data_IF_497323832917
#
_entry.id   IF_497323832917
#
_cell.length_a   1.000
_cell.length_b   1.000
_cell.length_c   1.000
_cell.angle_alpha   90.00
_cell.angle_beta   90.00
_cell.angle_gamma   90.00
#
_symmetry.space_group_name_H-M   'P 1'
#
loop_
_entity.id
_entity.type
_entity.pdbx_description
1 polymer ?
#
# COMPACT_ATOMS: atom_id res chain seq x y z
N UNK A 1 -4.23 -19.33 -7.71
CA UNK A 1 -2.97 -18.62 -7.26
C UNK A 1 -3.26 -17.47 -5.79
N UNK A 2 -1.95 -17.76 -5.24
CA UNK A 2 -2.20 -16.56 -4.48
C UNK A 2 -0.30 -15.56 -4.77
N UNK A 3 -0.76 -14.17 -4.47
CA UNK A 3 0.04 -13.44 -5.05
C UNK A 3 1.32 -13.17 -4.27
N UNK A 4 1.20 -13.16 -2.81
CA UNK A 4 2.48 -13.21 -2.00
C UNK A 4 2.95 -11.85 -2.20
N UNK A 5 2.84 -10.62 -2.14
CA UNK A 5 3.05 -9.48 -2.12
C UNK A 5 1.96 -8.12 -2.22
N UNK A 6 1.55 -8.33 -1.62
CA UNK A 6 0.35 -7.23 -1.28
C UNK A 6 0.60 -6.27 -0.42
N UNK A 7 1.01 -5.21 -1.60
CA UNK A 7 1.16 -3.66 -0.91
C UNK A 7 0.38 -2.41 -1.74
N UNK A 8 0.38 -1.23 -1.35
CA UNK A 8 -0.09 -0.15 -2.04
C UNK A 8 0.31 0.09 -3.89
N UNK A 9 2.04 -0.53 -3.83
CA UNK A 9 2.85 0.06 -5.17
C UNK A 9 1.98 -1.17 -5.97
N UNK A 10 1.78 -2.38 -5.57
CA UNK A 10 1.14 -2.95 -6.83
C UNK A 10 -0.35 -2.95 -6.98
N UNK A 11 -0.93 -2.15 -6.58
CA UNK A 11 -2.53 -1.96 -6.90
C UNK A 11 -1.87 -0.37 -7.52
N UNK A 12 -2.64 -0.64 -9.36
CA UNK A 12 -2.61 0.74 -10.03
C UNK A 12 -4.29 1.01 -10.49
N UNK A 13 -4.39 2.25 -10.33
CA UNK A 13 -5.51 2.97 -10.95
C UNK A 13 -5.62 2.81 -12.40
N UNK A 14 -6.49 3.24 -13.11
CA UNK A 14 -6.71 3.50 -14.64
C UNK A 14 -6.60 4.54 -14.64
N UNK A 15 -6.19 4.97 -16.28
CA UNK A 15 -6.04 6.62 -16.70
C UNK A 15 -7.05 7.04 -17.56
N UNK A 16 -7.21 8.52 -17.73
CA UNK A 16 -8.46 8.95 -18.11
C UNK A 16 -9.49 9.11 -17.59
N UNK A 17 -10.80 9.35 -18.77
CA UNK A 17 -12.11 9.69 -18.11
C UNK A 17 -12.70 8.68 -18.98
N UNK A 18 -13.16 7.33 -18.11
CA UNK A 18 -13.82 6.50 -18.85
C UNK A 18 -14.11 5.72 -17.33
N UNK A 19 -14.95 4.12 -18.14
CA UNK A 19 -14.65 2.83 -17.26
C UNK A 19 -13.80 2.51 -16.57
N UNK A 20 -12.44 2.67 -17.40
CA UNK A 20 -11.24 1.99 -16.70
C UNK A 20 -10.99 2.59 -15.90
N UNK A 21 -11.12 4.25 -15.35
CA UNK A 21 -10.37 4.77 -14.58
C UNK A 21 -10.82 4.27 -12.96
N UNK A 22 -12.14 3.67 -13.17
CA UNK A 22 -12.57 2.72 -11.75
C UNK A 22 -12.01 1.33 -11.99
N UNK A 23 -11.15 0.91 -12.18
CA UNK A 23 -10.45 -0.43 -11.95
C UNK A 23 -8.91 -0.31 -11.67
N UNK A 24 -9.00 -1.33 -10.62
CA UNK A 24 -7.97 -1.61 -10.13
C UNK A 24 -6.98 -2.35 -10.65
N UNK A 25 -6.15 -1.97 -11.28
CA UNK A 25 -4.92 -3.34 -11.60
C UNK A 25 -3.89 -4.07 -10.64
N UNK A 26 -3.92 -5.10 -10.60
CA UNK A 26 -2.76 -5.45 -9.82
C UNK A 26 -1.89 -6.18 -10.70
N UNK A 27 -0.76 -5.66 -10.84
CA UNK A 27 0.36 -5.72 -11.10
C UNK A 27 1.67 -6.36 -10.28
N UNK A 28 2.66 -6.81 -11.11
CA UNK A 28 3.94 -7.59 -10.50
C UNK A 28 3.78 -9.07 -10.17
N UNK A 29 3.53 -10.14 -10.65
CA UNK A 29 3.01 -11.34 -10.37
C UNK A 29 4.19 -12.45 -9.74
N UNK A 30 5.73 -11.65 -10.09
CA UNK A 30 6.95 -12.08 -9.60
C UNK A 30 7.11 -12.88 -8.28
N UNK A 31 5.81 -12.53 -7.35
CA UNK A 31 6.13 -13.52 -6.70
C UNK A 31 4.74 -14.60 -6.09
N UNK A 32 4.11 -14.49 -7.40
CA UNK A 32 2.79 -15.14 -7.24
C UNK A 32 3.24 -16.95 -6.96
N UNK A 33 2.26 -17.54 -6.57
CA UNK A 33 2.46 -18.50 -6.25
C UNK A 33 0.90 -19.73 -7.03
N UNK A 34 0.82 -20.85 -7.22
CA UNK A 34 -0.19 -21.53 -7.28
C UNK A 34 -0.01 -22.28 -6.07
N UNK A 35 -1.81 -22.18 -5.64
CA UNK A 35 -1.73 -22.78 -3.88
C UNK A 35 -2.31 -23.88 -4.04
N UNK A 36 -2.73 -24.28 -5.02
CA UNK A 36 -3.13 -25.71 -5.73
C UNK A 36 -3.20 -26.42 -6.92
N UNK A 37 -2.99 -27.35 -7.05
CA UNK A 37 -2.86 -27.95 -8.46
C UNK A 37 -4.01 -28.02 -9.36
N UNK A 38 -3.84 -27.61 -10.55
CA UNK A 38 -4.71 -26.96 -11.58
C UNK A 38 -5.94 -28.13 -12.14
N UNK A 39 -5.35 -29.51 -11.78
CA UNK A 39 -6.24 -30.60 -12.32
C UNK A 39 -6.48 -31.63 -11.37
N UNK A 40 -5.66 -31.84 -10.00
CA UNK A 40 -6.26 -31.89 -8.89
C UNK A 40 -6.69 -31.69 -7.61
N UNK A 41 -6.65 -30.51 -7.68
CA UNK A 41 -7.21 -29.45 -6.52
C UNK A 41 -7.07 -29.35 -5.67
N UNK A 42 -5.52 -30.53 -5.33
CA UNK A 42 -4.50 -30.25 -4.46
C UNK A 42 -4.14 -28.93 -3.55
N UNK A 43 -4.50 -28.60 -2.23
CA UNK A 43 -3.61 -27.87 -1.77
C UNK A 43 -2.48 -27.85 -2.14
N UNK A 44 -1.41 -27.08 -1.89
CA UNK A 44 0.22 -26.99 -1.30
C UNK A 44 0.11 -27.72 0.12
N UNK A 45 0.93 -28.30 0.46
CA UNK A 45 1.36 -29.10 1.98
C UNK A 45 1.76 -27.57 2.89
N UNK A 46 1.42 -27.97 3.44
CA UNK A 46 1.94 -26.93 5.02
C UNK A 46 3.46 -26.81 5.00
N UNK A 47 4.01 -25.98 4.98
CA UNK A 47 5.12 -26.33 5.69
C UNK A 47 6.19 -25.23 6.63
N UNK A 48 7.15 -25.10 7.07
CA UNK A 48 7.67 -24.11 8.13
C UNK A 48 9.27 -24.16 7.98
N UNK A 49 9.74 -23.02 8.32
CA UNK A 49 11.01 -22.69 8.10
C UNK A 49 10.98 -22.03 6.63
N UNK A 50 10.24 -21.81 6.12
CA UNK A 50 10.08 -20.67 5.14
C UNK A 50 10.76 -19.85 5.32
N UNK A 51 11.78 -19.02 3.56
CA UNK A 51 12.18 -18.11 3.70
C UNK A 51 11.13 -16.90 3.73
N UNK A 52 11.63 -15.97 4.38
CA UNK A 52 10.68 -14.03 4.41
C UNK A 52 10.64 -13.96 3.27
N UNK A 53 9.72 -13.70 2.59
CA UNK A 53 8.94 -13.23 1.09
C UNK A 53 8.03 -12.54 1.64
N UNK A 54 8.31 -11.10 0.39
CA UNK A 54 6.63 -9.81 0.75
C UNK A 54 7.57 -8.89 1.38
N UNK A 55 6.98 -7.98 1.41
CA UNK A 55 7.18 -6.60 2.12
C UNK A 55 6.45 -6.51 3.36
N UNK A 56 7.84 -6.51 4.35
CA UNK A 56 7.73 -6.81 5.99
C UNK A 56 6.70 -6.20 6.08
N UNK A 57 6.50 -4.72 6.26
CA UNK A 57 5.43 -3.80 6.77
C UNK A 57 3.65 -4.70 6.05
N UNK A 58 3.74 -5.03 5.36
CA UNK A 58 1.88 -5.89 5.33
C UNK A 58 1.81 -6.89 5.82
N UNK A 59 2.78 -7.94 4.88
CA UNK A 59 2.78 -9.40 5.09
C UNK A 59 2.31 -9.96 6.13
N UNK A 60 1.94 -11.10 6.75
CA UNK A 60 0.82 -11.80 7.53
C UNK A 60 1.91 -11.81 8.75
N UNK A 61 1.41 -11.75 9.86
CA UNK A 61 1.72 -13.16 10.71
C UNK A 61 2.49 -14.13 10.55
N UNK A 62 1.86 -15.11 10.30
CA UNK A 62 2.43 -16.33 9.81
C UNK A 62 3.68 -16.29 8.71
N UNK A 63 3.94 -15.08 7.67
CA UNK A 63 4.99 -15.11 6.67
C UNK A 63 5.97 -14.79 7.82
N UNK A 64 6.03 -13.84 8.83
CA UNK A 64 7.17 -13.26 9.69
C UNK A 64 7.37 -14.58 10.36
N UNK A 65 6.50 -15.85 10.99
CA UNK A 65 7.16 -16.93 11.78
C UNK A 65 7.53 -18.03 10.58
N UNK A 66 7.57 -17.48 9.42
CA UNK A 66 8.45 -18.52 8.20
C UNK A 66 7.46 -19.47 7.77
N UNK A 67 6.19 -19.58 8.13
CA UNK A 67 4.89 -20.57 7.89
C UNK A 67 4.82 -20.17 6.04
N UNK A 68 4.53 -21.59 5.47
CA UNK A 68 4.04 -21.40 4.13
C UNK A 68 2.88 -20.56 3.89
N UNK A 69 2.56 -19.68 3.22
CA UNK A 69 1.46 -18.47 2.88
C UNK A 69 0.11 -19.23 1.99
N UNK A 70 -0.88 -19.18 2.32
CA UNK A 70 -1.68 -19.57 1.19
C UNK A 70 -2.88 -17.73 1.32
N UNK A 71 -3.84 -18.30 1.12
CA UNK A 71 -5.03 -17.20 0.82
C UNK A 71 -5.15 -16.57 1.90
N UNK A 72 -5.14 -16.97 2.84
CA UNK A 72 -5.24 -15.95 4.34
C UNK A 72 -4.70 -14.88 4.26
N UNK A 73 -2.87 -15.51 3.57
CA UNK A 73 -2.35 -14.66 4.33
C UNK A 73 -1.79 -13.20 3.40
N UNK A 74 -2.94 -13.24 2.46
CA UNK A 74 -2.42 -12.44 1.29
C UNK A 74 -3.79 -11.72 1.57
N UNK A 75 -4.89 -11.94 2.59
CA UNK A 75 -5.90 -11.43 2.95
C UNK A 75 -5.73 -10.91 4.67
N UNK A 76 -4.65 -11.10 5.31
CA UNK A 76 -4.07 -10.14 6.24
C UNK A 76 -3.50 -9.49 5.69
N UNK A 77 -2.71 -9.55 4.40
CA UNK A 77 -1.80 -8.56 4.03
C UNK A 77 -2.91 -7.36 3.70
N UNK A 78 -3.86 -7.21 2.66
CA UNK A 78 -4.59 -7.11 2.75
C UNK A 78 -5.56 -6.33 3.42
N UNK A 79 -5.91 -6.56 4.81
CA UNK A 79 -6.18 -5.77 6.40
C UNK A 79 -5.11 -4.96 6.49
N UNK A 80 -3.77 -5.20 6.83
CA UNK A 80 -2.91 -4.01 6.83
C UNK A 80 -2.80 -3.13 6.11
N UNK A 81 -3.14 -3.39 4.74
CA UNK A 81 -2.93 -2.24 3.73
C UNK A 81 -4.25 -1.40 3.81
N UNK A 82 -5.36 -1.72 3.96
CA UNK A 82 -6.20 -0.86 4.78
C UNK A 82 -6.39 0.21 5.89
N UNK A 83 -5.96 -0.52 7.04
CA UNK A 83 -5.22 0.17 8.13
C UNK A 83 -4.28 1.12 8.38
N UNK A 84 -3.38 0.78 6.82
CA UNK A 84 -2.27 1.61 6.58
C UNK A 84 -2.77 2.69 5.91
N UNK A 85 -3.91 2.58 4.89
CA UNK A 85 -4.81 3.85 4.48
C UNK A 85 -5.27 4.42 5.66
N UNK A 86 -6.41 3.84 6.40
CA UNK A 86 -7.01 4.82 7.30
C UNK A 86 -6.42 5.56 8.20
N UNK A 87 -4.79 4.70 8.89
CA UNK A 87 -4.12 5.38 9.83
C UNK A 87 -3.21 6.69 9.48
N UNK A 88 -2.74 6.00 7.95
CA UNK A 88 -1.67 6.84 7.43
C UNK A 88 -0.49 6.53 8.23
N UNK A 89 -0.08 5.44 8.88
CA UNK A 89 0.70 4.68 8.95
C UNK A 89 0.39 3.20 10.14
N UNK A 90 1.50 2.73 10.00
CA UNK A 90 1.25 1.22 11.02
C UNK A 90 1.70 1.15 12.51
N UNK A 91 1.49 0.66 13.36
CA UNK A 91 2.66 0.83 14.43
C UNK A 91 3.85 -0.26 15.02
N UNK A 92 4.38 -0.90 13.55
CA UNK A 92 5.16 -1.26 13.58
C UNK A 92 6.36 -0.72 12.47
N UNK A 93 5.74 0.70 11.67
CA UNK A 93 6.48 1.52 11.28
C UNK A 93 7.84 2.59 11.51
N UNK A 94 8.91 2.93 11.04
CA UNK A 94 9.76 3.36 11.86
C UNK A 94 10.84 2.46 12.74
N UNK A 95 10.50 1.43 13.20
CA UNK A 95 11.42 0.46 13.81
C UNK A 95 12.78 0.37 13.23
N UNK A 96 13.59 0.64 14.12
CA UNK A 96 15.43 0.46 14.46
C UNK A 96 15.89 -0.38 14.30
N UNK A 97 16.81 -1.29 13.22
CA UNK A 97 17.59 -2.40 13.30
C UNK A 97 18.84 -1.98 13.29
N UNK A 98 20.03 -2.79 13.45
CA UNK A 98 21.19 -2.64 12.69
C UNK A 98 21.41 -3.49 11.27
N UNK A 99 20.14 -4.90 11.44
CA UNK A 99 20.25 -5.32 10.01
C UNK A 99 19.10 -5.30 9.43
N UNK A 100 18.58 -6.29 7.96
CA UNK A 100 17.34 -6.55 7.62
C UNK A 100 16.45 -7.61 8.02
N UNK A 101 17.43 -8.02 8.93
CA UNK A 101 16.77 -9.30 9.81
C UNK A 101 16.14 -8.91 11.08
N UNK A 102 17.61 -8.55 12.10
CA UNK A 102 16.62 -7.71 12.72
C UNK A 102 15.26 -6.98 12.78
N UNK A 103 15.20 -6.39 11.58
CA UNK A 103 14.10 -5.24 11.22
C UNK A 103 12.94 -6.25 11.07
N UNK A 104 12.95 -7.45 10.28
CA UNK A 104 11.68 -8.02 10.06
C UNK A 104 11.30 -8.76 11.53
N UNK A 105 12.34 -9.29 12.10
CA UNK A 105 11.90 -9.99 14.00
C UNK A 105 11.64 -8.82 14.52
N UNK A 106 11.51 -7.78 14.76
CA UNK A 106 11.14 -6.30 15.62
C UNK A 106 9.80 -6.13 14.90
N UNK A 107 9.44 -5.71 13.44
CA UNK A 107 8.41 -5.75 12.92
C UNK A 107 7.45 -7.22 13.24
N UNK A 108 7.90 -8.58 12.84
CA UNK A 108 7.28 -9.23 13.22
C UNK A 108 6.38 -9.13 14.77
N UNK A 109 7.65 -9.15 16.04
CA UNK A 109 6.96 -9.25 17.04
C UNK A 109 6.00 -7.87 17.32
N UNK A 110 6.53 -6.51 16.74
CA UNK A 110 5.36 -5.98 16.96
C UNK A 110 4.31 -6.38 16.50
N UNK A 111 3.90 -6.37 15.05
CA UNK A 111 2.53 -7.16 14.76
C UNK A 111 1.26 -8.17 15.45
N UNK A 112 2.73 -9.03 16.17
CA UNK A 112 1.96 -10.03 17.40
C UNK A 112 1.38 -9.34 18.80
N UNK A 113 2.13 -8.26 19.17
CA UNK A 113 2.04 -7.81 20.43
C UNK A 113 0.97 -6.70 19.85
N UNK A 114 0.60 -5.95 18.87
CA UNK A 114 -0.61 -5.16 18.52
C UNK A 114 -1.91 -5.53 18.53
N UNK A 115 -2.65 -5.78 19.59
CA UNK A 115 -3.77 -5.91 19.31
C UNK A 115 -4.60 -5.75 18.44
N UNK A 116 -5.62 -6.54 17.48
CA UNK A 116 -6.45 -5.75 16.62
C UNK A 116 -7.51 -4.81 17.34
N UNK A 117 -8.33 -4.71 18.06
CA UNK A 117 -8.87 -4.02 18.96
C UNK A 117 -7.92 -2.59 18.70
N UNK A 118 -6.44 -2.24 19.75
CA UNK A 118 -5.73 -1.02 19.30
C UNK A 118 -5.16 -0.61 17.60
N UNK A 119 -5.25 -1.82 16.81
CA UNK A 119 -4.68 -1.39 15.68
C UNK A 119 -6.27 -1.05 14.77
N UNK A 120 -7.28 -1.27 15.54
CA UNK A 120 -8.52 -0.70 14.35
C UNK A 120 -9.39 0.61 15.32
N UNK A 121 -8.80 0.60 16.54
CA UNK A 121 -9.01 1.72 17.38
C UNK A 121 -10.10 3.05 16.70
N UNK A 122 -10.64 3.70 16.63
CA UNK A 122 -11.49 4.73 16.16
C UNK A 122 -11.58 4.61 14.51
N UNK A 123 -11.85 3.27 14.19
CA UNK A 123 -12.07 3.02 12.35
C UNK A 123 -13.26 2.22 12.80
N UNK A 124 -14.27 2.34 11.48
CA UNK A 124 -15.38 1.15 12.03
C UNK A 124 -15.38 -0.54 12.15
N UNK A 125 -15.72 -1.12 12.91
CA UNK A 125 -15.53 -2.18 13.73
C UNK A 125 -15.56 -3.53 12.57
N UNK A 126 -15.91 -3.26 11.41
CA UNK A 126 -15.96 -4.73 10.35
C UNK A 126 -14.63 -4.42 10.03
N UNK A 127 -13.47 -3.62 10.27
CA UNK A 127 -11.98 -3.88 10.08
C UNK A 127 -11.48 -4.41 10.67
N UNK A 128 -11.87 -4.61 12.14
CA UNK A 128 -11.57 -5.41 13.47
C UNK A 128 -11.92 -7.04 13.10
N UNK A 129 -13.59 -6.99 12.37
CA UNK A 129 -14.17 -8.38 12.43
C UNK A 129 -13.50 -8.98 10.99
N UNK A 130 -13.03 -8.20 10.17
CA UNK A 130 -12.26 -8.78 8.86
C UNK A 130 -11.18 -9.31 9.18
N UNK A 131 -10.25 -8.66 10.41
CA UNK A 131 -8.88 -8.96 10.62
C UNK A 131 -9.28 -10.30 11.86
N UNK A 132 -10.06 -10.04 12.29
CA UNK A 132 -10.00 -11.12 13.42
C UNK A 132 -10.36 -12.82 12.22
N UNK A 133 -11.50 -12.77 11.47
CA UNK A 133 -12.04 -13.50 10.56
C UNK A 133 -10.75 -13.73 10.08
N UNK A 134 -9.85 -13.27 9.31
CA UNK A 134 -8.76 -13.84 8.39
C UNK A 134 -7.64 -14.44 9.11
N UNK A 135 -7.29 -13.50 10.51
CA UNK A 135 -6.84 -14.54 11.46
C UNK A 135 -6.86 -15.69 11.79
N UNK A 136 -8.12 -16.10 11.85
CA UNK A 136 -8.55 -17.38 12.40
C UNK A 136 -8.81 -18.49 11.36
N UNK A 137 -8.45 -18.27 9.87
CA UNK A 137 -8.98 -19.20 9.26
C UNK A 137 -7.24 -20.21 8.70
N UNK A 138 -7.44 -21.23 8.74
CA UNK A 138 -6.69 -22.64 8.53
C UNK A 138 -6.28 -22.30 7.11
N UNK A 139 -5.01 -23.02 7.28
CA UNK A 139 -4.10 -23.14 6.35
C UNK A 139 -5.11 -23.47 4.38
N UNK A 140 -5.64 -24.36 4.81
CA UNK A 140 -6.48 -25.01 3.56
C UNK A 140 -7.62 -24.34 3.56
N UNK A 141 -8.02 -23.88 4.72
CA UNK A 141 -9.35 -23.41 4.75
C UNK A 141 -10.02 -22.52 3.30
N UNK A 142 -11.12 -22.17 2.76
CA UNK A 142 -11.50 -21.36 1.81
C UNK A 142 -12.00 -20.42 2.42
N UNK A 143 -11.53 -18.71 2.15
CA UNK A 143 -12.16 -18.21 2.52
C UNK A 143 -13.79 -17.55 2.19
N UNK A 144 -14.49 -17.23 2.95
CA UNK A 144 -15.64 -16.36 2.68
C UNK A 144 -15.37 -15.43 2.33
N UNK A 145 -15.62 -15.19 0.98
CA UNK A 145 -15.09 -13.96 0.07
C UNK A 145 -16.27 -13.26 0.11
N UNK A 146 -17.73 -13.48 0.17
CA UNK A 146 -18.89 -12.53 0.33
C UNK A 146 -18.77 -12.27 1.34
N UNK A 147 -18.89 -12.79 2.49
CA UNK A 147 -18.90 -12.41 4.27
C UNK A 147 -17.55 -11.13 3.83
N UNK A 148 -16.23 -11.45 3.45
CA UNK A 148 -15.24 -9.94 3.58
C UNK A 148 -15.95 -9.17 2.30
N UNK A 149 -16.66 -9.11 1.38
CA UNK A 149 -17.39 -8.10 0.49
C UNK A 149 -18.20 -7.18 1.62
N UNK A 150 -19.23 -8.24 2.38
CA UNK A 150 -20.63 -7.49 2.68
C UNK A 150 -20.21 -6.91 3.96
N UNK A 151 -18.90 -7.21 4.55
CA UNK A 151 -18.25 -6.04 5.64
C UNK A 151 -18.37 -4.69 5.15
N UNK A 152 -17.76 -4.25 4.29
CA UNK A 152 -17.26 -2.94 3.53
C UNK A 152 -18.62 -2.42 2.95
N UNK A 153 -19.42 -3.37 2.30
CA UNK A 153 -21.21 -2.67 1.93
C UNK A 153 -21.68 -2.44 3.00
N UNK A 154 -21.33 -2.92 4.34
CA UNK A 154 -22.12 -2.58 5.30
C UNK A 154 -21.76 -1.37 5.84
N UNK A 155 -20.32 -0.70 6.17
CA UNK A 155 -19.39 0.43 6.48
C UNK A 155 -19.66 1.52 5.40
N UNK A 156 -20.46 1.28 4.26
CA UNK A 156 -20.97 2.11 3.33
C UNK A 156 -21.74 3.12 3.91
N UNK A 157 -23.24 1.69 3.98
CA UNK A 157 -24.65 1.59 4.02
C UNK A 157 -24.19 2.38 5.78
N UNK A 158 -23.90 2.06 6.65
CA UNK A 158 -24.22 2.69 8.00
C UNK A 158 -23.75 4.54 7.92
N UNK A 159 -22.79 4.72 7.28
CA UNK A 159 -22.10 6.02 6.83
C UNK A 159 -23.17 6.54 6.13
N UNK A 160 -24.26 5.93 5.39
CA UNK A 160 -25.21 6.68 4.51
C UNK A 160 -24.55 6.71 3.28
N UNK A 161 -23.35 6.02 2.66
CA UNK A 161 -22.99 6.30 1.44
C UNK A 161 -23.49 5.45 0.69
N UNK A 162 -22.59 5.27 -0.65
CA UNK A 162 -23.74 4.64 -1.58
C UNK A 162 -22.26 4.38 -2.59
N UNK A 163 -21.95 2.96 -3.40
CA UNK A 163 -21.19 3.22 -4.14
C UNK A 163 -21.40 3.90 -5.58
N UNK A 164 -20.94 5.07 -6.00
CA UNK A 164 -21.46 5.76 -6.55
C UNK A 164 -20.12 5.83 -7.90
N UNK A 165 -19.20 5.12 -7.62
CA UNK A 165 -18.16 4.85 -8.66
C UNK A 165 -17.48 5.85 -9.13
N UNK A 166 -17.50 6.89 -7.79
CA UNK A 166 -16.72 8.14 -7.91
C UNK A 166 -15.86 8.10 -6.97
N UNK A 167 -14.13 8.07 -7.14
CA UNK A 167 -13.07 8.16 -6.77
C UNK A 167 -12.79 9.00 -6.35
N UNK A 168 -11.90 9.21 -5.35
CA UNK A 168 -10.66 10.95 -5.37
C UNK A 168 -9.68 10.86 -6.17
N UNK A 169 -9.10 9.66 -6.63
CA UNK A 169 -8.01 9.51 -7.64
C UNK A 169 -8.76 10.01 -8.93
N UNK A 170 -10.24 9.99 -9.28
CA UNK A 170 -10.64 10.69 -10.10
C UNK A 170 -10.92 12.39 -10.68
N UNK A 171 -10.93 12.43 -9.21
CA UNK A 171 -11.11 14.77 -9.26
C UNK A 171 -9.91 15.18 -9.60
N UNK A 172 -8.89 14.36 -8.46
CA UNK A 172 -7.54 14.90 -8.36
C UNK A 172 -6.97 15.10 -10.02
N UNK A 173 -7.36 13.86 -11.13
CA UNK A 173 -6.96 13.81 -12.35
C UNK A 173 -7.49 15.03 -13.28
N UNK A 174 -9.12 15.43 -12.97
CA UNK A 174 -9.59 16.22 -13.47
C UNK A 174 -9.13 18.00 -12.87
N UNK A 175 -8.33 17.78 -12.14
CA UNK A 175 -7.49 19.28 -11.50
C UNK A 175 -6.35 19.41 -12.60
N UNK A 176 -5.58 18.20 -12.63
CA UNK A 176 -4.41 18.14 -12.91
C UNK A 176 -4.21 18.80 -14.94
N UNK A 177 -5.77 17.97 -15.28
CA UNK A 177 -5.72 18.08 -16.93
C UNK A 177 -6.53 19.74 -16.57
N UNK A 178 -7.06 20.07 -16.24
CA UNK A 178 -7.68 21.99 -16.39
C UNK A 178 -6.31 22.90 -16.79
N UNK A 179 -5.51 22.61 -15.78
CA UNK A 179 -4.07 23.26 -15.59
C UNK A 179 -2.90 23.08 -16.90
N UNK A 180 -3.00 22.14 -17.50
CA UNK A 180 -2.69 21.20 -18.67
C UNK A 180 -2.62 21.94 -19.73
N UNK A 181 -4.22 21.96 -19.78
CA UNK A 181 -4.50 22.97 -21.66
C UNK A 181 -4.84 24.24 -21.70
N UNK A 182 -4.86 24.79 -20.58
CA UNK A 182 -4.34 26.72 -20.79
C UNK A 182 -3.04 26.82 -21.55
N UNK A 183 -1.82 25.92 -21.24
CA UNK A 183 -0.73 26.49 -22.16
C UNK A 183 -0.14 26.05 -22.68
N UNK A 184 -0.92 25.66 -24.05
CA UNK A 184 -0.94 24.89 -25.45
C UNK A 184 -1.54 25.75 -26.23
N UNK A 185 -2.37 26.50 -25.93
CA UNK A 185 -3.21 27.33 -27.00
C UNK A 185 -2.19 29.01 -27.76
N UNK A 186 -0.97 28.75 -27.02
CA UNK A 186 -0.38 30.18 -27.90
C UNK A 186 0.82 29.32 -28.53
N UNK A 187 1.17 29.06 -29.57
CA UNK A 187 2.34 29.05 -30.53
C UNK A 187 2.14 28.04 -31.62
N UNK A 188 1.36 28.37 -32.67
CA UNK A 188 1.47 27.71 -34.00
C UNK A 188 2.53 29.42 -34.93
N UNK A 189 3.69 29.12 -35.17
CA UNK A 189 4.15 30.21 -36.39
C UNK A 189 5.84 29.22 -36.70
N UNK A 190 5.44 28.67 -37.35
CA UNK A 190 6.82 28.63 -38.61
C UNK A 190 8.22 28.49 -38.43
N UNK A 191 9.16 27.31 -38.72
CA UNK A 191 10.01 27.40 -40.05
C UNK A 191 10.62 26.23 -40.02
N UNK A 192 10.54 25.32 -41.28
CA UNK A 192 11.63 24.30 -41.60
C UNK A 192 13.10 24.87 -41.36
N UNK A 193 13.90 23.72 -41.33
CA UNK A 193 15.28 23.79 -42.19
C UNK A 193 15.58 22.74 -41.36
N UNK A 194 16.34 21.13 -41.12
CA UNK A 194 17.10 20.48 -42.15
C UNK A 194 18.58 19.95 -41.37
N UNK A 195 18.78 19.27 -41.89
CA UNK A 195 20.53 18.38 -41.78
C UNK A 195 20.41 17.43 -40.00
N UNK A 196 20.37 16.29 -41.15
CA UNK A 196 21.05 14.75 -40.19
C UNK A 196 22.31 14.48 -39.67
N UNK A 197 23.34 13.60 -39.53
CA UNK A 197 24.00 13.66 -38.07
C UNK A 197 25.16 13.71 -38.90
N UNK A 198 25.84 13.06 -37.95
CA UNK A 198 27.03 11.57 -37.89
C UNK A 198 27.29 11.04 -36.24
N UNK A 199 27.20 9.70 -36.23
CA UNK A 199 28.18 9.02 -35.14
C UNK A 199 29.67 9.13 -34.91
N UNK A 200 29.86 8.59 -33.50
CA UNK A 200 30.32 7.53 -33.21
C UNK A 200 30.90 7.79 -31.93
N UNK A 201 31.00 6.69 -31.45
CA UNK A 201 31.63 5.38 -30.58
C UNK A 201 32.88 6.11 -29.25
N UNK A 202 32.76 5.10 -28.60
CA UNK A 202 33.74 4.52 -27.39
C UNK A 202 34.28 4.77 -26.89
N UNK A 203 34.69 4.54 -25.28
CA UNK A 203 35.51 4.95 -24.50
C UNK A 203 35.15 4.59 -23.02
N UNK A 204 35.85 3.11 -23.28
CA UNK A 204 35.89 2.78 -21.37
C UNK A 204 36.77 3.44 -20.42
N UNK A 205 36.58 3.20 -19.49
CA UNK A 205 37.76 3.96 -18.00
C UNK A 205 37.41 3.81 -16.40
N UNK A 206 38.15 2.65 -16.12
CA UNK A 206 38.22 2.95 -14.64
C UNK A 206 39.00 3.38 -14.14
N UNK A 207 38.76 3.08 -12.80
CA UNK A 207 40.19 3.40 -11.42
C UNK A 207 40.20 4.80 -10.84
N UNK A 208 39.87 4.13 -9.25
CA UNK A 208 40.51 4.53 -8.15
C UNK A 208 40.34 5.68 -7.24
N UNK A 209 40.22 6.46 -6.06
CA UNK A 209 40.23 5.67 -5.20
C UNK A 209 40.37 6.78 -4.24
N UNK A 210 40.34 6.42 -2.59
CA UNK A 210 40.64 6.90 -1.67
C UNK A 210 40.19 8.15 -1.00
N UNK A 211 39.65 8.06 0.31
CA UNK A 211 40.34 8.83 1.69
C UNK A 211 39.74 10.35 1.78
N UNK A 212 39.10 10.75 2.91
CA UNK A 212 39.29 12.43 3.54
C UNK A 212 38.59 12.02 4.78
N UNK A 213 39.07 11.98 5.65
CA UNK A 213 37.95 12.30 7.07
C UNK A 213 37.98 13.79 7.65
N UNK A 214 37.28 14.59 8.53
CA UNK A 214 36.88 15.72 8.44
C UNK A 214 35.70 15.22 9.29
N UNK A 215 35.83 15.22 10.53
CA UNK A 215 34.92 16.14 12.08
C UNK A 215 34.28 17.24 12.02
N UNK A 216 33.38 17.34 12.70
CA UNK A 216 32.71 18.75 13.65
C UNK A 216 31.10 18.82 13.62
N UNK A 217 31.03 18.07 14.86
CA UNK A 217 30.06 18.99 15.80
C UNK A 217 30.32 20.04 16.42
N UNK A 218 30.05 20.39 17.29
CA UNK A 218 27.83 20.95 17.40
C UNK A 218 28.06 22.63 17.57
N UNK A 219 26.98 22.79 17.06
CA UNK A 219 26.21 23.97 18.26
C UNK A 219 24.72 23.67 18.23
N UNK A 220 23.64 23.75 19.28
CA UNK A 220 22.54 24.05 19.98
C UNK A 220 21.62 25.23 19.95
N UNK A 221 20.28 25.32 19.60
CA UNK A 221 19.65 26.97 20.21
C UNK A 221 18.65 26.64 19.34
N UNK A 222 17.42 26.30 20.21
CA UNK A 222 16.41 26.66 20.79
C UNK A 222 15.32 27.77 20.64
N UNK A 223 14.43 27.48 20.44
CA UNK A 223 12.90 28.19 21.28
C UNK A 223 11.85 27.42 20.61
N UNK A 224 11.31 27.06 21.38
CA UNK A 224 9.90 26.94 22.04
C UNK A 224 8.75 27.87 20.71
N UNK A 225 7.65 26.96 20.81
CA UNK A 225 6.26 27.50 20.27
C UNK A 225 5.46 26.56 20.63
N UNK A 226 5.02 26.88 22.07
CA UNK A 226 3.79 25.97 22.56
C UNK A 226 2.64 27.04 22.22
N UNK A 227 1.43 26.97 21.77
CA UNK A 227 -0.35 26.93 22.03
C UNK A 227 -0.62 27.04 20.51
N UNK A 228 -1.78 26.21 20.13
CA UNK A 228 -3.00 26.24 20.41
C UNK A 228 -3.52 24.77 20.61
N UNK A 229 -3.87 24.34 21.60
CA UNK A 229 -5.17 23.17 21.54
C UNK A 229 -6.54 24.05 21.13
N UNK A 230 -6.86 24.14 20.35
CA UNK A 230 -8.55 24.49 20.00
C UNK A 230 -9.18 23.40 19.45
N UNK A 231 -10.31 23.04 20.62
CA UNK A 231 -11.20 22.16 20.21
C UNK A 231 -12.06 22.39 18.83
N UNK A 232 -11.94 21.17 18.53
CA UNK A 232 -13.02 21.51 16.61
C UNK A 232 -13.57 19.96 17.08
N UNK A 233 -14.55 20.07 17.72
CA UNK A 233 -15.23 18.86 17.72
C UNK A 233 -16.02 19.02 16.06
N UNK A 234 -15.17 18.55 15.08
CA UNK A 234 -15.91 18.77 13.55
C UNK A 234 -16.41 16.87 12.99
N UNK A 235 -17.61 17.08 13.45
CA UNK A 235 -18.38 15.63 12.83
C UNK A 235 -17.45 15.69 11.06
N UNK A 236 -16.19 14.44 11.32
CA UNK A 236 -16.09 14.94 9.64
C UNK A 236 -16.89 13.96 8.91
N UNK A 237 -17.00 15.15 7.90
CA UNK A 237 -18.21 14.10 6.59
C UNK A 237 -17.30 12.95 6.30
N UNK A 238 -18.27 12.22 5.17
CA UNK A 238 -17.17 11.03 4.70
C UNK A 238 -16.48 11.63 3.46
N UNK A 239 -16.90 12.93 3.00
CA UNK A 239 -16.08 13.31 1.95
C UNK A 239 -14.56 13.81 2.90
N UNK A 240 -14.62 14.22 3.95
CA UNK A 240 -13.42 14.68 4.69
C UNK A 240 -12.70 13.80 4.62
N UNK A 241 -13.21 12.18 4.70
CA UNK A 241 -12.43 10.94 5.15
C UNK A 241 -11.55 10.39 3.95
N UNK A 242 -12.29 11.20 2.99
CA UNK A 242 -12.15 10.19 1.51
C UNK A 242 -10.71 11.14 1.33
N UNK A 243 -10.60 12.56 1.58
CA UNK A 243 -9.77 14.01 1.28
C UNK A 243 -8.43 13.47 2.19
N UNK A 244 -9.11 13.56 3.30
CA UNK A 244 -7.75 13.81 4.72
C UNK A 244 -7.00 12.48 4.23
N UNK A 245 -7.40 10.77 4.55
CA UNK A 245 -7.15 9.93 4.46
C UNK A 245 -7.06 9.00 3.46
N UNK A 246 -7.00 9.25 2.06
CA UNK A 246 -7.20 8.57 0.85
C UNK A 246 -7.49 7.20 0.80
N UNK A 247 -8.89 7.18 1.66
CA UNK A 247 -10.11 5.92 1.21
C UNK A 247 -9.73 5.40 -0.14
N UNK A 248 -9.12 4.81 -0.65
CA UNK A 248 -9.62 3.73 -2.04
C UNK A 248 -10.14 3.03 -1.54
N UNK A 249 -11.74 2.63 -1.78
CA UNK A 249 -11.77 0.92 -1.43
C UNK A 249 -11.73 0.46 -2.88
N UNK A 250 -11.20 -0.44 -2.34
CA UNK A 250 -10.63 -1.48 -3.57
C UNK A 250 -11.80 -2.21 -3.17
N UNK A 251 -12.58 -2.56 -4.65
CA UNK A 251 -13.59 -3.31 -5.13
C UNK A 251 -12.64 -4.94 -5.04
N UNK A 252 -12.62 -6.02 -4.18
CA UNK A 252 -11.84 -7.36 -4.45
C UNK A 252 -13.17 -7.72 -5.34
#
# INVERSE_FOLDING_TARGET
MIYRDIKPDNFLVGRGPGKSANIVNVVDFGMAKQYRDPRTKQHIPYRERKSLSGTARYMSINTHLGREQSRRDDLEALGHVFLYFLRGSLPWQGLKAATNKQKYEKIGEKKQSTTIKELCDGFPEEFGIYLNYVRKLGFEETPDYDFLRELFSKVLRDLGEVDDGVYDWLLVNHVKGTEGDASRQGQTGRAAHDATPPVDSAGAGAITGASGAGAGAPTAQGARNRQRVGEMGTRLSTAEIRTEQGLALIHI
#
